data_IF_078888209507
#
_entry.id   IF_078888209507
#
_cell.length_a   1.000
_cell.length_b   1.000
_cell.length_c   1.000
_cell.angle_alpha   90.00
_cell.angle_beta   90.00
_cell.angle_gamma   90.00
#
_symmetry.space_group_name_H-M   'P 1'
#
loop_
_entity.id
_entity.type
_entity.pdbx_description
1 polymer ?
#
# COMPACT_ATOMS: atom_id res chain seq x y z
N UNK A 1 27.92 29.63 -13.33
CA UNK A 1 27.62 28.43 -13.36
C UNK A 1 28.92 27.23 -13.19
N UNK A 2 30.23 27.55 -14.29
CA UNK A 2 31.43 26.98 -14.65
C UNK A 2 32.33 26.43 -13.43
N UNK A 3 32.36 27.63 -12.19
CA UNK A 3 33.46 27.78 -11.21
C UNK A 3 33.12 26.69 -10.60
N UNK A 4 31.78 26.21 -10.17
CA UNK A 4 31.42 24.55 -9.42
C UNK A 4 32.00 23.63 -10.27
N UNK A 5 31.94 24.36 -11.13
CA UNK A 5 32.31 22.17 -12.12
C UNK A 5 33.66 21.80 -12.43
N UNK A 6 34.74 23.27 -12.24
CA UNK A 6 35.81 22.96 -11.64
C UNK A 6 36.39 22.80 -10.59
N UNK A 7 35.88 23.11 -9.28
CA UNK A 7 36.44 22.57 -8.51
C UNK A 7 35.44 20.96 -7.63
N UNK A 8 34.63 21.33 -7.70
CA UNK A 8 33.82 19.76 -7.32
C UNK A 8 34.52 18.29 -8.68
N UNK A 9 35.04 17.29 -7.62
CA UNK A 9 35.83 16.18 -8.01
C UNK A 9 34.07 15.08 -8.86
N UNK A 10 33.46 15.10 -8.16
CA UNK A 10 31.58 14.74 -8.82
C UNK A 10 31.56 15.35 -10.45
N UNK A 11 31.88 16.72 -10.57
CA UNK A 11 30.72 17.09 -11.76
C UNK A 11 31.81 16.94 -12.97
N UNK A 12 33.34 17.08 -12.61
CA UNK A 12 34.37 16.27 -13.66
C UNK A 12 34.19 15.44 -14.58
N UNK A 13 33.71 14.09 -13.30
CA UNK A 13 32.94 12.31 -14.21
C UNK A 13 32.21 11.94 -15.20
N UNK A 14 31.97 11.54 -16.15
CA UNK A 14 31.58 11.45 -17.11
C UNK A 14 29.86 11.60 -16.47
N UNK A 15 29.16 11.66 -17.16
CA UNK A 15 27.73 11.57 -16.81
C UNK A 15 26.97 10.34 -16.01
N UNK A 16 27.60 9.25 -17.05
CA UNK A 16 27.15 7.81 -16.85
C UNK A 16 27.84 7.80 -15.52
N UNK A 17 29.14 7.91 -15.10
CA UNK A 17 29.38 7.69 -13.72
C UNK A 17 28.56 8.65 -12.85
N UNK A 18 28.27 9.75 -12.80
CA UNK A 18 27.14 10.50 -12.23
C UNK A 18 26.21 10.31 -11.77
N UNK A 19 25.69 9.07 -12.81
CA UNK A 19 24.07 8.69 -12.70
C UNK A 19 24.16 7.32 -11.82
N UNK A 20 25.54 6.53 -12.43
CA UNK A 20 25.95 6.02 -11.09
C UNK A 20 25.95 5.95 -9.85
N UNK A 21 26.20 7.11 -9.35
CA UNK A 21 26.65 7.77 -8.66
C UNK A 21 25.50 8.23 -7.68
N UNK A 22 24.37 8.78 -8.56
CA UNK A 22 23.06 9.26 -8.02
C UNK A 22 22.43 7.77 -7.94
N UNK A 23 22.43 6.94 -8.79
CA UNK A 23 21.67 5.29 -8.25
C UNK A 23 21.82 5.33 -6.88
N UNK A 24 23.37 5.14 -6.58
CA UNK A 24 23.00 4.45 -5.04
C UNK A 24 22.90 5.44 -3.87
N UNK A 25 22.86 6.70 -4.16
CA UNK A 25 22.36 8.20 -3.41
C UNK A 25 21.04 7.48 -3.23
N UNK A 26 20.19 8.05 -3.97
CA UNK A 26 19.03 7.61 -4.29
C UNK A 26 18.53 6.24 -4.23
N UNK A 27 19.27 5.10 -3.62
CA UNK A 27 18.66 3.75 -3.74
C UNK A 27 17.90 3.42 -3.66
N UNK A 28 16.92 2.51 -4.30
CA UNK A 28 15.77 1.67 -4.23
C UNK A 28 14.68 1.53 -2.98
N UNK A 29 14.20 2.85 -2.48
CA UNK A 29 13.69 3.22 -1.74
C UNK A 29 12.09 2.31 -1.71
N UNK A 30 11.72 1.90 -0.50
CA UNK A 30 10.21 1.59 -0.76
C UNK A 30 9.33 2.92 0.23
N UNK A 31 8.64 3.64 -0.03
CA UNK A 31 8.16 4.64 0.76
C UNK A 31 6.42 4.82 0.36
N UNK A 32 6.35 4.78 1.66
CA UNK A 32 4.63 5.04 1.95
C UNK A 32 4.06 6.13 1.74
N UNK A 33 2.90 6.45 1.13
CA UNK A 33 2.57 7.69 1.06
C UNK A 33 1.00 7.88 1.79
N UNK A 34 0.67 8.28 2.59
CA UNK A 34 -0.66 8.28 3.33
C UNK A 34 -1.24 9.50 3.35
N UNK A 35 -1.96 10.13 3.07
CA UNK A 35 -3.02 11.15 3.10
C UNK A 35 -3.57 11.49 4.84
N UNK A 36 -3.12 12.37 5.02
CA UNK A 36 -3.87 13.26 6.19
C UNK A 36 -4.90 14.03 6.05
N UNK A 37 -6.12 14.18 6.52
CA UNK A 37 -7.03 15.39 6.13
C UNK A 37 -6.77 16.40 6.99
N UNK A 38 -6.54 17.75 6.70
CA UNK A 38 -6.23 18.99 7.33
C UNK A 38 -5.91 18.94 8.75
N UNK A 39 -4.89 18.71 9.09
CA UNK A 39 -4.38 19.37 10.86
C UNK A 39 -3.69 20.45 10.43
N UNK A 40 -4.13 21.32 11.70
CA UNK A 40 -3.16 22.50 12.05
C UNK A 40 -1.97 22.45 11.55
N UNK A 41 -1.47 21.27 12.04
CA UNK A 41 0.20 21.10 11.43
C UNK A 41 0.45 20.81 10.39
N UNK A 42 -0.38 20.63 8.84
CA UNK A 42 0.44 20.66 8.06
C UNK A 42 0.33 21.69 6.96
N UNK A 43 1.49 22.15 7.04
CA UNK A 43 2.06 23.55 6.02
C UNK A 43 1.36 22.80 4.56
N UNK A 44 0.93 24.74 4.62
CA UNK A 44 0.53 24.57 2.98
C UNK A 44 1.42 24.47 1.87
N UNK A 45 0.40 23.83 1.27
CA UNK A 45 1.37 23.09 -0.16
C UNK A 45 2.14 24.06 -0.98
N UNK A 46 3.36 23.78 -0.86
CA UNK A 46 4.08 24.84 -1.64
C UNK A 46 3.82 25.18 -3.20
N UNK A 47 3.81 23.49 -3.78
CA UNK A 47 3.61 23.62 -5.29
C UNK A 47 1.70 23.37 -5.15
N UNK A 48 1.22 24.31 -5.72
CA UNK A 48 -0.50 24.13 -6.33
C UNK A 48 -1.02 22.69 -7.06
N UNK A 49 -1.34 22.58 -6.67
CA UNK A 49 -1.85 21.14 -7.95
C UNK A 49 -1.94 21.59 -9.23
N UNK A 50 -2.40 20.88 -10.30
CA UNK A 50 -2.24 21.07 -11.81
C UNK A 50 -3.53 21.80 -11.62
N UNK A 51 -4.19 22.60 -11.46
CA UNK A 51 -5.64 23.22 -10.78
C UNK A 51 -6.82 22.68 -11.87
N UNK A 52 -6.46 22.77 -12.80
CA UNK A 52 -7.35 22.32 -14.29
C UNK A 52 -7.19 20.99 -14.63
N UNK A 53 -6.27 20.54 -14.28
CA UNK A 53 -6.07 18.57 -13.97
C UNK A 53 -6.89 17.90 -13.39
N UNK A 54 -6.48 18.81 -11.50
CA UNK A 54 -6.91 18.08 -10.84
C UNK A 54 -8.92 18.35 -10.85
N UNK A 55 -9.24 19.92 -11.55
CA UNK A 55 -10.80 19.66 -11.43
C UNK A 55 -11.27 18.98 -12.33
N UNK A 56 -10.76 18.76 -13.79
CA UNK A 56 -11.18 17.70 -14.98
C UNK A 56 -11.32 16.49 -14.43
N UNK A 57 -10.42 15.76 -13.28
CA UNK A 57 -10.17 14.60 -13.18
C UNK A 57 -11.33 14.88 -11.92
N UNK A 58 -11.95 15.56 -10.86
CA UNK A 58 -13.14 15.18 -9.84
C UNK A 58 -14.28 15.64 -10.42
N UNK A 59 -14.54 16.67 -11.73
CA UNK A 59 -15.77 17.14 -12.21
C UNK A 59 -17.19 16.35 -11.50
N UNK A 60 -17.19 17.24 -10.26
CA UNK A 60 -18.23 16.77 -9.34
C UNK A 60 -18.22 15.83 -8.44
N UNK A 61 -16.99 15.20 -8.27
CA UNK A 61 -17.27 14.29 -6.90
C UNK A 61 -16.51 15.34 -6.05
N UNK A 62 -16.99 15.71 -4.85
CA UNK A 62 -17.22 16.76 -3.67
C UNK A 62 -16.41 15.60 -2.63
N UNK A 63 -16.10 14.87 -2.82
CA UNK A 63 -15.10 14.21 -1.76
C UNK A 63 -13.85 14.00 -1.19
N UNK A 64 -13.39 14.65 -2.34
CA UNK A 64 -11.81 15.21 -1.84
C UNK A 64 -11.72 16.71 -1.41
N UNK A 65 -11.83 16.24 0.14
CA UNK A 65 -10.94 17.58 0.63
C UNK A 65 -9.48 17.78 0.10
N UNK A 66 -9.30 19.07 -0.42
CA UNK A 66 -7.93 19.58 -1.56
C UNK A 66 -6.99 19.86 0.05
N UNK A 67 -7.44 20.04 1.08
CA UNK A 67 -6.74 20.74 2.09
C UNK A 67 -6.12 19.80 2.62
N UNK A 68 -6.20 18.63 2.73
CA UNK A 68 -5.05 17.59 3.57
C UNK A 68 -3.69 17.46 2.62
N UNK A 69 -3.12 16.55 3.09
CA UNK A 69 -1.25 16.63 3.21
C UNK A 69 -0.73 15.25 2.88
N UNK A 70 -0.07 14.87 2.16
CA UNK A 70 0.66 13.66 2.34
C UNK A 70 2.07 13.45 2.85
N UNK A 71 1.89 12.53 3.87
CA UNK A 71 3.28 12.14 4.51
C UNK A 71 4.25 11.07 3.99
N UNK A 72 4.41 11.23 3.98
CA UNK A 72 6.46 10.03 3.04
C UNK A 72 7.20 9.16 4.00
N UNK A 73 6.60 8.00 4.59
CA UNK A 73 7.56 6.80 5.42
C UNK A 73 8.32 6.07 4.46
N UNK A 74 9.43 6.49 4.88
CA UNK A 74 10.50 5.16 4.34
C UNK A 74 10.15 3.47 5.38
N UNK A 75 10.10 2.83 4.55
CA UNK A 75 9.59 1.19 4.52
C UNK A 75 10.45 0.61 5.89
N UNK A 76 9.98 0.36 6.96
CA UNK A 76 11.08 -0.80 7.77
C UNK A 76 10.86 -1.99 7.73
N UNK A 77 10.11 -2.23 7.19
CA UNK A 77 9.56 -3.88 6.90
C UNK A 77 10.89 -4.83 7.10
N UNK A 78 11.49 -5.59 7.64
CA UNK A 78 12.58 -6.31 7.85
C UNK A 78 12.44 -7.28 6.29
N UNK A 79 11.53 -7.37 5.91
CA UNK A 79 11.18 -8.41 4.60
C UNK A 79 10.47 -7.93 3.45
N UNK A 80 11.19 -8.06 2.49
CA UNK A 80 10.87 -6.84 1.32
C UNK A 80 9.91 -7.52 0.59
N UNK A 81 9.54 -6.95 -0.09
CA UNK A 81 7.50 -6.84 -0.62
C UNK A 81 8.20 -7.95 -1.46
N UNK A 82 9.37 -8.42 -2.64
CA UNK A 82 9.66 -8.94 -3.60
C UNK A 82 9.72 -10.55 -3.00
N UNK A 83 10.09 -10.47 -1.64
CA UNK A 83 10.66 -11.54 -0.84
C UNK A 83 9.29 -12.01 -0.05
N UNK A 84 8.24 -11.38 0.19
CA UNK A 84 7.07 -11.58 0.81
C UNK A 84 6.13 -12.24 -0.66
N UNK A 85 6.37 -11.81 -1.71
CA UNK A 85 5.08 -12.16 -2.63
C UNK A 85 6.28 -13.27 -2.75
N UNK A 86 7.50 -14.10 -2.92
CA UNK A 86 7.98 -15.19 -3.29
C UNK A 86 7.53 -15.90 -2.48
N UNK A 87 7.37 -15.61 -0.93
CA UNK A 87 7.09 -16.75 0.15
C UNK A 87 5.68 -16.82 0.17
N UNK A 88 5.03 -16.39 -0.36
CA UNK A 88 3.21 -16.15 -0.78
C UNK A 88 2.95 -17.03 -1.71
N UNK A 89 4.14 -17.51 -2.71
CA UNK A 89 3.94 -18.65 -4.10
C UNK A 89 4.38 -19.57 -3.45
N UNK A 90 5.58 -20.06 -3.03
CA UNK A 90 6.65 -20.97 -2.55
C UNK A 90 6.09 -21.79 -0.73
N UNK A 91 5.52 -22.64 -1.10
CA UNK A 91 4.63 -23.63 -0.11
C UNK A 91 6.08 -23.94 1.13
N UNK A 92 6.79 -24.04 0.15
CA UNK A 92 8.32 -24.64 1.35
C UNK A 92 9.20 -23.54 2.30
N UNK A 93 8.75 -22.17 1.67
CA UNK A 93 9.13 -20.69 2.00
C UNK A 93 8.73 -20.73 3.13
N UNK A 94 7.35 -21.12 3.46
CA UNK A 94 6.33 -20.65 4.98
C UNK A 94 6.98 -20.93 6.00
N UNK A 95 6.51 -20.41 7.02
CA UNK A 95 7.02 -20.68 8.52
C UNK A 95 6.01 -21.59 9.06
N UNK A 96 6.78 -22.72 8.91
CA UNK A 96 6.31 -24.09 9.91
C UNK A 96 6.36 -23.80 10.75
N UNK A 97 5.51 -24.07 11.52
CA UNK A 97 4.40 -23.77 12.65
C UNK A 97 5.43 -24.26 13.59
N UNK A 98 5.29 -23.92 15.05
CA UNK A 98 6.55 -24.54 15.37
C UNK A 98 5.41 -25.88 16.40
N UNK A 99 6.19 -26.43 16.83
CA UNK A 99 5.85 -27.81 17.36
C UNK A 99 4.65 -27.67 18.35
N UNK A 100 4.19 -28.97 18.76
CA UNK A 100 2.33 -29.62 19.12
C UNK A 100 2.64 -28.28 20.35
N UNK A 101 3.43 -27.77 21.08
CA UNK A 101 2.78 -26.84 22.23
C UNK A 101 2.29 -25.65 21.33
N UNK A 102 1.98 -24.78 20.40
CA UNK A 102 1.72 -24.00 19.60
C UNK A 102 0.42 -24.08 18.30
N UNK A 103 0.18 -25.16 18.37
CA UNK A 103 -1.17 -25.95 18.25
C UNK A 103 -2.62 -25.06 18.42
N UNK A 104 -2.32 -24.32 19.66
CA UNK A 104 -3.11 -23.60 20.28
C UNK A 104 -3.38 -22.28 19.96
N UNK A 105 -1.80 -21.78 19.97
CA UNK A 105 -2.04 -20.27 19.31
C UNK A 105 -2.08 -20.42 17.91
N UNK A 106 -2.07 -21.48 17.44
CA UNK A 106 -1.78 -21.29 15.25
C UNK A 106 -3.77 -21.66 15.19
N UNK A 107 -5.03 -22.20 16.02
CA UNK A 107 -6.31 -22.23 15.57
C UNK A 107 -6.59 -21.26 14.39
N UNK A 108 -6.00 -19.92 14.35
CA UNK A 108 -6.40 -18.72 13.45
C UNK A 108 -6.15 -19.51 12.12
N UNK A 109 -5.35 -20.25 11.98
CA UNK A 109 -4.56 -20.90 10.85
C UNK A 109 -5.60 -22.18 10.20
N UNK A 110 -6.24 -22.77 11.21
CA UNK A 110 -7.46 -23.92 10.72
C UNK A 110 -6.34 -25.09 10.54
N UNK A 111 -5.20 -25.53 11.00
CA UNK A 111 -4.48 -26.69 10.42
C UNK A 111 -3.80 -26.15 8.78
N UNK A 112 -4.53 -25.09 8.48
CA UNK A 112 -3.25 -24.83 7.05
C UNK A 112 -2.06 -24.83 8.18
N UNK A 113 -1.34 -25.34 7.50
CA UNK A 113 0.40 -25.69 7.16
C UNK A 113 1.05 -23.70 6.47
N UNK A 114 0.39 -23.35 6.50
CA UNK A 114 0.76 -22.12 6.06
C UNK A 114 -0.08 -20.72 6.26
N UNK A 115 0.31 -19.70 6.79
CA UNK A 115 0.22 -18.44 6.83
C UNK A 115 0.44 -17.18 5.90
N UNK A 116 0.24 -16.66 4.87
CA UNK A 116 0.47 -15.89 4.07
C UNK A 116 0.33 -14.23 5.24
N UNK A 117 1.60 -13.93 5.55
CA UNK A 117 1.66 -12.31 6.63
C UNK A 117 1.08 -11.36 5.74
N UNK A 118 0.36 -10.66 6.63
CA UNK A 118 -0.22 -9.83 6.11
C UNK A 118 0.31 -8.29 5.81
N UNK A 119 0.28 -7.90 4.90
CA UNK A 119 0.80 -6.48 4.54
C UNK A 119 1.22 -5.73 5.67
N UNK A 120 -0.21 -5.45 6.64
CA UNK A 120 -0.85 -4.61 7.97
C UNK A 120 0.53 -5.53 8.95
N UNK A 121 0.54 -6.36 9.11
CA UNK A 121 2.21 -6.94 10.08
C UNK A 121 3.40 -6.66 9.04
N UNK A 122 3.69 -6.95 8.18
CA UNK A 122 4.71 -6.47 7.91
C UNK A 122 5.51 -5.13 7.65
N UNK A 123 4.44 -4.37 7.62
CA UNK A 123 4.74 -2.89 7.71
C UNK A 123 3.83 -2.13 9.21
N UNK A 124 3.46 -2.85 9.98
CA UNK A 124 3.27 -2.17 11.32
C UNK A 124 4.77 -1.38 11.80
N UNK A 125 5.76 -1.16 11.75
CA UNK A 125 6.75 -0.23 11.88
C UNK A 125 7.10 0.75 11.32
N UNK A 126 6.55 0.79 9.86
CA UNK A 126 6.46 1.64 8.95
C UNK A 126 5.96 2.97 9.33
N UNK A 127 5.29 2.79 10.39
CA UNK A 127 3.89 4.30 10.70
C UNK A 127 4.89 4.45 11.67
N UNK A 128 4.51 5.81 12.43
CA UNK A 128 4.93 6.44 13.74
C UNK A 128 3.72 5.45 14.67
N UNK A 129 3.86 4.88 14.88
CA UNK A 129 2.67 4.15 16.27
C UNK A 129 1.96 5.20 17.04
N UNK A 130 0.56 5.16 16.23
CA UNK A 130 -0.15 6.06 16.87
C UNK A 130 -0.56 5.61 18.28
N UNK A 131 -0.89 6.31 19.17
CA UNK A 131 -1.09 6.01 20.72
C UNK A 131 -2.10 5.45 21.25
N UNK A 132 -2.77 4.89 20.29
CA UNK A 132 -4.07 4.65 19.76
C UNK A 132 -4.83 3.30 20.79
N UNK A 133 -3.73 2.87 21.78
CA UNK A 133 -4.19 2.10 23.41
C UNK A 133 -4.61 3.18 24.21
N UNK A 134 -4.45 4.38 24.23
CA UNK A 134 -5.71 5.02 25.15
C UNK A 134 -6.89 5.75 24.77
N UNK A 135 -8.07 5.31 24.50
CA UNK A 135 -9.58 5.35 24.16
C UNK A 135 -9.70 7.08 24.37
N UNK A 136 -9.75 8.04 23.92
CA UNK A 136 -10.02 9.55 23.93
C UNK A 136 -10.82 9.54 25.23
N UNK A 137 -11.52 9.10 25.92
CA UNK A 137 -12.08 9.29 27.47
C UNK A 137 -11.06 9.26 28.38
N UNK A 138 -10.20 8.25 27.84
CA UNK A 138 -8.98 7.95 29.13
C UNK A 138 -8.19 8.93 29.11
N UNK A 139 -8.25 10.01 28.00
CA UNK A 139 -6.81 10.92 27.50
C UNK A 139 -7.18 11.89 28.82
N UNK A 140 -5.90 12.35 29.21
CA UNK A 140 -6.18 13.73 29.82
C UNK A 140 -6.61 14.69 28.81
N UNK A 141 -6.91 16.09 29.42
CA UNK A 141 -6.62 17.46 28.34
C UNK A 141 -5.22 17.70 27.63
N UNK A 142 -4.45 17.07 28.85
CA UNK A 142 -2.79 17.46 28.51
C UNK A 142 -2.29 16.21 27.17
N UNK A 143 -2.77 15.17 27.52
CA UNK A 143 -2.53 14.21 26.28
C UNK A 143 -3.11 14.02 25.19
N UNK A 144 -4.61 14.95 25.11
CA UNK A 144 -5.50 15.48 23.82
C UNK A 144 -4.48 16.34 23.00
N UNK A 145 -4.37 17.20 23.75
CA UNK A 145 -3.17 18.54 23.29
C UNK A 145 -2.01 18.12 22.83
N UNK A 146 -1.53 17.31 23.56
CA UNK A 146 -0.11 16.65 23.28
C UNK A 146 -0.28 15.52 21.97
N UNK A 147 -1.25 14.63 21.76
CA UNK A 147 -1.31 13.78 20.77
C UNK A 147 -1.97 14.82 19.95
N UNK A 148 -2.42 15.92 19.74
CA UNK A 148 -2.64 16.58 18.78
C UNK A 148 -1.39 17.47 18.16
N UNK A 149 -0.84 17.70 19.06
CA UNK A 149 0.59 18.38 18.98
C UNK A 149 1.55 17.62 18.31
N UNK A 150 1.58 16.05 18.55
CA UNK A 150 2.14 14.54 18.05
C UNK A 150 1.68 14.54 16.50
N UNK A 151 0.30 15.36 16.00
CA UNK A 151 -0.14 15.05 14.90
C UNK A 151 1.02 15.25 14.01
N UNK A 152 0.75 13.93 13.37
CA UNK A 152 2.26 13.64 12.39
C UNK A 152 2.99 15.31 12.28
N UNK A 153 4.28 14.81 12.59
CA UNK A 153 4.73 15.83 12.05
C UNK A 153 4.83 15.87 10.39
N UNK A 154 4.65 16.91 9.96
CA UNK A 154 4.86 17.33 8.16
C UNK A 154 6.09 16.31 7.57
N UNK A 155 6.12 15.17 7.17
CA UNK A 155 6.88 14.13 6.81
C UNK A 155 7.57 14.98 5.29
N UNK A 156 7.82 16.12 4.27
CA UNK A 156 7.97 16.29 3.12
C UNK A 156 8.55 14.91 2.38
N UNK A 157 8.39 14.56 0.95
CA UNK A 157 9.07 13.76 0.60
C UNK A 157 10.66 13.91 0.80
N UNK A 158 10.78 15.49 0.02
CA UNK A 158 12.47 15.79 -0.05
C UNK A 158 13.27 15.55 1.14
N UNK A 159 12.52 15.57 2.74
CA UNK A 159 13.00 15.38 3.90
C UNK A 159 12.91 13.73 3.87
N UNK A 160 12.13 12.53 3.78
CA UNK A 160 12.79 11.33 4.08
C UNK A 160 13.32 10.87 2.90
N UNK A 161 13.91 11.48 1.56
CA UNK A 161 14.57 10.98 0.52
C UNK A 161 16.27 11.82 0.58
N UNK A 162 16.30 12.72 1.83
CA UNK A 162 17.35 13.61 1.56
C UNK A 162 17.75 14.02 0.42
N UNK A 163 16.67 14.93 -0.36
CA UNK A 163 16.82 15.31 -1.53
C UNK A 163 18.12 16.21 -1.27
N UNK A 164 18.30 16.86 -0.34
CA UNK A 164 19.68 18.01 -0.04
C UNK A 164 20.29 18.11 -1.21
N UNK A 165 20.78 16.78 -1.60
CA UNK A 165 21.68 16.43 -2.83
C UNK A 165 21.58 17.69 -4.08
N UNK A 166 20.16 17.70 -3.96
CA UNK A 166 19.34 18.01 -5.37
C UNK A 166 19.49 19.13 -5.40
N UNK A 167 19.62 20.28 -4.54
CA UNK A 167 19.65 21.81 -4.22
C UNK A 167 20.78 22.07 -4.19
N UNK A 168 21.68 21.69 -4.36
CA UNK A 168 23.38 21.97 -4.15
C UNK A 168 24.08 22.35 -5.23
N UNK A 169 23.55 21.90 -6.99
CA UNK A 169 23.96 22.34 -7.74
C UNK A 169 22.70 22.07 -9.11
N UNK A 170 22.93 22.94 -10.06
CA UNK A 170 21.84 22.69 -10.94
C UNK A 170 22.01 21.93 -12.32
N UNK A 171 23.33 21.52 -11.81
CA UNK A 171 23.84 20.15 -12.59
C UNK A 171 23.18 18.34 -12.28
N UNK A 172 23.71 18.81 -11.12
CA UNK A 172 23.11 17.54 -10.78
C UNK A 172 21.66 17.28 -10.04
N UNK A 173 20.78 18.68 -9.87
CA UNK A 173 19.45 18.51 -10.16
C UNK A 173 18.92 17.96 -11.71
N UNK A 174 19.50 18.94 -12.83
CA UNK A 174 19.35 18.51 -14.17
C UNK A 174 19.04 16.61 -14.34
N UNK A 175 19.85 16.69 -13.51
CA UNK A 175 20.64 14.66 -14.01
C UNK A 175 19.57 13.95 -12.89
N UNK A 176 19.92 14.02 -11.70
CA UNK A 176 18.98 13.33 -10.71
C UNK A 176 17.55 13.63 -10.59
N UNK A 177 16.96 15.01 -10.62
CA UNK A 177 15.93 14.86 -9.82
C UNK A 177 14.99 13.96 -10.65
N UNK A 178 14.87 12.97 -11.43
CA UNK A 178 13.70 11.93 -11.86
C UNK A 178 14.40 10.33 -11.17
N UNK A 179 15.58 10.09 -10.78
CA UNK A 179 15.88 8.99 -10.17
C UNK A 179 14.80 9.06 -9.18
N UNK A 180 14.54 9.62 -8.19
CA UNK A 180 14.11 9.10 -6.54
C UNK A 180 12.34 8.31 -7.31
N UNK A 181 11.74 8.81 -8.33
CA UNK A 181 11.07 8.55 -8.87
C UNK A 181 10.93 7.10 -9.73
N UNK A 182 12.11 7.25 -10.48
CA UNK A 182 12.20 6.00 -11.12
C UNK A 182 12.08 4.90 -10.64
N UNK A 183 13.78 5.15 -9.26
CA UNK A 183 14.26 3.93 -8.43
C UNK A 183 13.54 3.39 -7.62
N UNK A 184 12.52 4.62 -7.29
CA UNK A 184 11.72 4.00 -5.78
C UNK A 184 10.29 3.14 -5.83
N UNK A 185 10.01 2.64 -4.87
CA UNK A 185 8.14 2.14 -5.18
C UNK A 185 7.89 2.82 -3.84
N UNK A 186 6.59 3.52 -4.94
CA UNK A 186 5.68 3.90 -3.86
C UNK A 186 4.39 3.69 -3.64
N UNK A 187 4.19 3.39 -2.22
CA UNK A 187 3.13 2.91 -1.49
C UNK A 187 1.63 3.21 -1.16
N UNK A 188 0.69 2.91 -1.49
CA UNK A 188 -0.26 3.68 -0.83
C UNK A 188 -1.40 2.55 -0.60
N UNK A 189 -1.87 3.20 0.88
CA UNK A 189 -3.03 2.11 1.48
C UNK A 189 -4.43 3.07 1.26
N UNK A 190 -4.63 4.26 0.21
CA UNK A 190 -5.51 5.24 -0.03
C UNK A 190 -5.75 5.14 -1.29
N UNK A 191 -6.83 5.00 -1.68
CA UNK A 191 -6.46 5.71 -3.47
C UNK A 191 -6.60 7.10 -3.30
N UNK A 192 -7.32 8.02 -2.06
CA UNK A 192 -7.17 9.45 -2.13
C UNK A 192 -5.80 9.57 -1.82
N UNK A 193 -4.24 9.07 -1.38
CA UNK A 193 -3.30 9.28 -1.52
C UNK A 193 -2.85 9.16 -2.82
N UNK A 194 -2.93 8.08 -3.16
CA UNK A 194 -2.15 7.83 -4.58
C UNK A 194 -2.79 9.08 -6.07
N UNK A 195 -3.71 9.64 -5.94
CA UNK A 195 -4.49 10.27 -6.68
C UNK A 195 -3.52 11.81 -6.37
N UNK A 196 -3.10 12.18 -5.03
CA UNK A 196 -3.28 13.50 -4.36
C UNK A 196 -1.56 13.26 -4.68
N UNK A 197 -1.19 11.81 -4.93
CA UNK A 197 0.63 11.61 -5.22
C UNK A 197 0.32 12.18 -6.35
N UNK A 198 -0.17 11.39 -7.59
CA UNK A 198 0.06 11.76 -9.00
C UNK A 198 0.27 12.97 -9.46
N UNK A 199 -1.06 13.72 -9.00
CA UNK A 199 -1.52 15.03 -9.41
C UNK A 199 -0.80 16.01 -8.87
N UNK A 200 0.23 16.21 -8.01
CA UNK A 200 0.94 16.63 -6.98
C UNK A 200 2.06 17.06 -8.56
N UNK A 201 2.32 15.52 -9.11
CA UNK A 201 3.70 15.84 -10.02
C UNK A 201 3.53 15.98 -10.98
N UNK A 202 4.98 16.77 -11.41
CA UNK A 202 4.46 17.11 -13.11
C UNK A 202 4.54 15.98 -13.62
N UNK A 203 3.94 16.25 -15.10
CA UNK A 203 3.36 15.08 -15.93
C UNK A 203 4.71 14.24 -16.28
N UNK A 204 6.23 14.88 -16.43
CA UNK A 204 6.67 14.28 -16.53
C UNK A 204 7.46 13.12 -15.23
N UNK A 205 7.63 13.71 -14.47
CA UNK A 205 7.87 12.96 -13.18
C UNK A 205 6.88 12.29 -12.91
N UNK A 206 5.76 12.33 -12.81
CA UNK A 206 4.71 11.16 -12.91
C UNK A 206 4.86 10.36 -13.80
N UNK A 207 5.24 10.25 -15.04
CA UNK A 207 5.47 9.41 -16.20
C UNK A 207 6.96 8.87 -15.95
N UNK A 208 8.09 9.08 -14.50
CA UNK A 208 8.87 8.38 -14.31
C UNK A 208 8.33 7.37 -13.04
N UNK A 209 7.66 7.54 -12.82
CA UNK A 209 7.00 6.49 -11.39
C UNK A 209 7.11 5.13 -11.81
N UNK A 210 7.92 4.28 -11.85
CA UNK A 210 8.42 2.77 -12.29
C UNK A 210 7.35 1.79 -11.56
N UNK A 211 7.45 1.79 -10.58
CA UNK A 211 6.71 1.24 -9.31
C UNK A 211 5.78 1.62 -8.58
N UNK A 212 4.51 0.76 -8.03
CA UNK A 212 3.60 1.03 -7.08
C UNK A 212 3.71 -0.12 -6.21
N UNK A 213 2.91 0.29 -5.13
CA UNK A 213 2.53 -0.84 -4.60
C UNK A 213 1.14 -0.16 -4.21
N UNK A 214 0.42 -1.09 -3.99
CA UNK A 214 -1.02 -1.12 -3.38
C UNK A 214 -1.73 -1.88 -2.04
N UNK A 215 -2.23 -1.48 -1.17
CA UNK A 215 -2.96 -2.17 -0.56
C UNK A 215 -4.12 -1.52 -0.88
N UNK A 216 -5.01 -3.05 -0.85
CA UNK A 216 -6.42 -3.24 -0.88
C UNK A 216 -7.23 -3.92 0.26
N UNK A 217 -7.90 -3.91 1.15
CA UNK A 217 -9.29 -4.51 1.43
C UNK A 217 -10.37 -5.29 1.14
N UNK A 218 -10.33 -6.27 0.94
CA UNK A 218 -11.43 -7.24 0.70
C UNK A 218 -12.44 -7.33 1.94
N UNK A 219 -13.96 -7.24 1.66
CA UNK A 219 -14.16 -7.56 2.42
C UNK A 219 -15.36 -6.09 3.27
N UNK A 220 -16.48 -6.24 3.56
CA UNK A 220 -16.70 -4.89 4.02
C UNK A 220 -16.24 -3.88 5.19
N UNK A 221 -15.64 -2.69 4.66
CA UNK A 221 -14.65 -1.83 5.37
C UNK A 221 -15.53 -0.20 5.71
N UNK A 222 -15.30 0.38 6.30
CA UNK A 222 -15.75 1.53 6.53
C UNK A 222 -14.85 2.56 6.42
N UNK A 223 -13.74 1.49 5.87
CA UNK A 223 -12.18 2.50 5.76
C UNK A 223 -11.82 2.62 4.18
N UNK A 224 -10.78 4.08 4.36
CA UNK A 224 -10.96 4.17 2.84
C UNK A 224 -9.85 3.49 1.77
N UNK A 225 -9.43 1.81 2.42
CA UNK A 225 -8.59 0.97 1.59
C UNK A 225 -9.68 0.38 0.91
N UNK A 226 -10.93 0.62 1.28
CA UNK A 226 -11.56 -0.58 0.46
C UNK A 226 -12.36 -0.26 -1.09
N UNK A 227 -12.10 -1.48 -1.74
CA UNK A 227 -11.95 -1.62 -3.17
C UNK A 227 -12.76 -1.02 -4.00
N UNK A 228 -14.04 -0.80 -3.91
CA UNK A 228 -15.34 0.11 -4.60
C UNK A 228 -14.45 1.22 -4.44
N UNK A 229 -13.95 1.93 -3.88
CA UNK A 229 -13.02 3.22 -3.80
C UNK A 229 -11.80 2.97 -4.79
N UNK A 230 -11.24 1.98 -4.57
CA UNK A 230 -10.35 2.53 -5.45
C UNK A 230 -11.04 2.02 -7.07
N UNK A 231 -11.83 0.75 -7.00
CA UNK A 231 -12.47 0.92 -8.12
C UNK A 231 -12.87 1.94 -8.95
N UNK A 232 -13.51 2.65 -8.11
CA UNK A 232 -14.52 4.09 -8.68
C UNK A 232 -13.54 5.15 -9.02
N UNK A 233 -12.15 4.88 -8.42
CA UNK A 233 -11.41 6.47 -8.91
C UNK A 233 -10.03 5.66 -9.79
N UNK A 234 -9.93 4.75 -9.99
CA UNK A 234 -8.75 3.81 -11.10
C UNK A 234 -10.17 4.20 -12.41
N UNK A 235 -10.79 4.11 -12.24
CA UNK A 235 -11.63 4.53 -13.04
C UNK A 235 -11.64 5.59 -13.63
N UNK A 236 -11.21 6.90 -13.24
CA UNK A 236 -11.25 7.84 -13.97
C UNK A 236 -10.27 8.34 -14.96
N UNK A 237 -10.59 9.07 -16.21
CA UNK A 237 -10.12 9.41 -17.51
C UNK A 237 -8.46 9.82 -17.59
N UNK A 238 -8.36 10.69 -16.41
CA UNK A 238 -7.43 11.13 -16.16
C UNK A 238 -5.99 10.82 -15.19
N UNK A 239 -6.02 9.51 -14.91
CA UNK A 239 -5.35 8.65 -14.54
C UNK A 239 -4.26 8.13 -15.04
N UNK A 240 -4.57 7.10 -15.78
CA UNK A 240 -3.53 6.69 -16.92
C UNK A 240 -2.13 6.86 -17.82
N UNK A 241 -2.83 8.84 -17.92
CA UNK A 241 -1.79 9.44 -18.40
C UNK A 241 -0.76 9.93 -17.76
N UNK A 242 -1.11 9.62 -16.70
CA UNK A 242 0.22 10.06 -15.83
C UNK A 242 0.96 8.84 -15.14
N UNK A 243 0.66 7.35 -15.53
CA UNK A 243 1.24 6.29 -15.17
C UNK A 243 1.87 5.61 -16.20
N UNK A 244 2.24 6.35 -17.36
CA UNK A 244 2.73 5.71 -18.80
C UNK A 244 4.29 5.01 -18.59
N UNK A 245 4.87 5.57 -17.04
CA UNK A 245 6.07 5.45 -16.90
C UNK A 245 6.05 3.86 -15.97
N UNK A 246 4.72 3.14 -15.45
CA UNK A 246 4.59 2.40 -14.48
C UNK A 246 5.02 0.85 -15.13
N UNK A 247 5.52 0.36 -14.75
CA UNK A 247 6.49 -0.87 -15.24
C UNK A 247 6.06 -2.13 -13.86
N UNK A 248 6.24 -1.61 -12.49
CA UNK A 248 5.95 -2.77 -11.59
C UNK A 248 4.88 -2.31 -11.03
N UNK A 249 4.19 -3.56 -10.78
CA UNK A 249 2.53 -2.87 -9.51
C UNK A 249 2.78 -4.18 -8.94
N UNK A 250 2.41 -3.70 -7.79
CA UNK A 250 2.36 -4.73 -6.39
C UNK A 250 1.28 -4.34 -5.75
N UNK A 251 0.13 -5.40 -5.34
CA UNK A 251 -1.20 -5.37 -4.74
C UNK A 251 -0.92 -6.38 -3.48
N UNK A 252 -0.83 -5.74 -2.78
CA UNK A 252 -1.33 -6.89 -1.19
C UNK A 252 -3.19 -6.25 -1.02
N UNK A 253 -3.72 -7.26 -0.72
CA UNK A 253 -4.90 -7.80 -0.83
C UNK A 253 -4.83 -8.08 0.66
N UNK A 254 -5.92 -7.69 1.44
CA UNK A 254 -6.17 -7.68 2.98
C UNK A 254 -7.52 -8.69 2.87
N UNK A 255 -7.74 -9.72 3.24
CA UNK A 255 -9.35 -10.66 3.38
C UNK A 255 -9.65 -9.88 4.89
N UNK A 256 -10.55 -9.20 5.16
CA UNK A 256 -11.53 -8.23 6.18
C UNK A 256 -12.94 -9.13 6.60
N UNK A 257 -12.58 -9.90 7.34
CA UNK A 257 -13.90 -10.76 8.13
C UNK A 257 -14.77 -9.95 9.33
N UNK A 258 -15.32 -9.03 8.90
CA UNK A 258 -16.00 -8.12 9.84
C UNK A 258 -17.23 -9.15 11.02
N UNK A 259 -17.74 -10.13 11.01
CA UNK A 259 -18.75 -10.85 11.69
C UNK A 259 -19.49 -11.91 11.06
N UNK A 260 -20.53 -12.34 11.51
CA UNK A 260 -21.44 -13.27 11.00
C UNK A 260 -22.48 -12.42 11.05
N UNK A 261 -23.10 -12.95 9.54
CA UNK A 261 -23.96 -12.58 8.69
C UNK A 261 -24.09 -11.00 8.13
N UNK A 262 -23.38 -10.51 7.94
CA UNK A 262 -22.85 -9.22 7.30
C UNK A 262 -21.53 -9.49 6.25
N UNK A 263 -21.45 -9.47 4.73
CA UNK A 263 -21.09 -9.59 3.88
C UNK A 263 -19.71 -9.01 4.12
N UNK A 264 -18.84 -9.67 4.70
CA UNK A 264 -17.66 -9.88 4.32
C UNK A 264 -17.03 -10.46 2.29
N UNK A 265 -16.31 -10.52 1.99
CA UNK A 265 -16.32 -11.17 1.10
C UNK A 265 -16.26 -12.44 0.68
N UNK A 266 -17.62 -13.20 0.77
CA UNK A 266 -17.66 -14.50 0.47
C UNK A 266 -16.90 -15.60 0.28
N UNK A 267 -16.29 -16.40 0.20
CA UNK A 267 -15.63 -17.37 -0.76
C UNK A 267 -16.55 -17.48 -2.49
N UNK A 268 -18.07 -16.87 -2.75
CA UNK A 268 -18.57 -16.74 -3.64
C UNK A 268 -18.61 -15.52 -4.41
N UNK A 269 -18.13 -14.51 -3.72
CA UNK A 269 -17.65 -13.30 -4.52
C UNK A 269 -16.40 -13.39 -5.17
N UNK A 270 -15.48 -14.19 -4.85
CA UNK A 270 -14.57 -15.03 -5.34
C UNK A 270 -14.33 -16.27 -6.95
N UNK A 271 -15.23 -16.76 -6.81
CA UNK A 271 -15.62 -17.80 -7.80
C UNK A 271 -16.13 -16.68 -8.96
N UNK A 272 -15.86 -16.86 -10.03
CA UNK A 272 -16.71 -16.51 -11.27
C UNK A 272 -17.55 -16.89 -11.38
N UNK A 273 -18.72 -15.97 -11.77
CA UNK A 273 -18.23 -15.08 -12.61
C UNK A 273 -17.91 -13.17 -12.00
N UNK A 274 -17.64 -13.07 -10.46
CA UNK A 274 -17.30 -12.04 -9.84
C UNK A 274 -16.11 -11.43 -9.73
N UNK A 275 -14.87 -12.01 -10.35
CA UNK A 275 -13.62 -11.69 -10.18
C UNK A 275 -13.29 -10.58 -10.74
N UNK A 276 -14.31 -10.17 -11.72
CA UNK A 276 -14.39 -8.67 -13.25
C UNK A 276 -14.82 -7.49 -12.23
N UNK A 277 -15.96 -7.71 -11.41
CA UNK A 277 -16.47 -6.97 -10.68
C UNK A 277 -15.85 -6.45 -9.34
N UNK A 278 -14.61 -6.78 -8.98
CA UNK A 278 -13.98 -6.63 -7.90
C UNK A 278 -12.40 -6.17 -7.87
N UNK A 279 -12.38 -6.69 -9.74
CA UNK A 279 -11.07 -5.38 -10.02
C UNK A 279 -11.04 -4.79 -11.26
N UNK A 280 -12.50 -4.52 -11.08
CA UNK A 280 -12.86 -3.62 -12.50
C UNK A 280 -12.17 -2.53 -12.59
N UNK A 281 -11.74 -1.52 -11.57
CA UNK A 281 -11.03 -0.34 -11.88
C UNK A 281 -9.49 -0.94 -12.22
N UNK A 282 -9.00 -2.07 -11.82
CA UNK A 282 -7.90 -2.73 -11.65
C UNK A 282 -7.18 -3.21 -13.28
N UNK A 283 -8.48 -3.09 -14.08
CA UNK A 283 -8.78 -3.19 -15.77
C UNK A 283 -7.67 -1.99 -16.11
N UNK A 284 -7.80 -0.72 -15.82
CA UNK A 284 -6.96 0.06 -16.32
C UNK A 284 -5.63 -0.32 -16.43
N UNK A 285 -4.99 -0.75 -15.42
CA UNK A 285 -4.03 -1.32 -15.59
C UNK A 285 -3.34 -1.84 -16.52
N UNK A 286 -4.23 -3.04 -16.97
CA UNK A 286 -3.88 -3.83 -18.06
C UNK A 286 -3.73 -2.78 -19.52
N UNK A 287 -4.03 -1.67 -19.92
CA UNK A 287 -3.89 -0.85 -20.91
C UNK A 287 -1.85 -0.11 -20.61
N UNK A 288 -1.49 -0.46 -19.06
CA UNK A 288 -0.27 0.09 -19.08
C UNK A 288 1.13 -0.75 -19.49
N UNK A 289 2.10 -0.63 -19.54
CA UNK A 289 3.48 -1.50 -19.84
C UNK A 289 3.70 -2.13 -19.17
N UNK A 290 3.20 -3.33 -18.16
CA UNK A 290 3.52 -3.36 -17.61
C UNK A 290 4.72 -4.57 -17.58
N UNK A 291 5.51 -4.62 -16.50
CA UNK A 291 6.68 -5.67 -17.07
C UNK A 291 6.47 -6.84 -15.91
N UNK A 292 6.40 -6.36 -14.55
CA UNK A 292 5.95 -7.39 -13.60
C UNK A 292 3.98 -6.77 -12.69
N UNK A 293 4.03 -7.64 -12.41
CA UNK A 293 2.76 -7.95 -11.13
C UNK A 293 3.08 -8.84 -10.20
N UNK A 294 3.09 -8.70 -8.95
CA UNK A 294 3.18 -9.11 -7.67
C UNK A 294 1.56 -9.15 -7.41
N UNK A 295 1.02 -10.07 -7.01
CA UNK A 295 -0.60 -10.35 -5.91
C UNK A 295 -0.18 -10.25 -4.97
N UNK A 296 -0.24 -9.91 -3.86
CA UNK A 296 -0.14 -11.12 -2.04
C UNK A 296 -1.45 -11.21 -1.86
N UNK A 297 -1.98 -12.28 -1.12
CA UNK A 297 -3.18 -12.59 -0.49
C UNK A 297 -3.78 -13.01 0.73
N UNK A 298 -3.92 -12.23 1.85
CA UNK A 298 -3.48 -12.26 3.34
C UNK A 298 -5.01 -12.24 4.09
N UNK A 299 -5.10 -12.91 4.99
CA UNK A 299 -6.24 -12.41 5.72
C UNK A 299 -5.98 -11.48 6.54
N UNK A 300 -6.34 -10.39 6.90
CA UNK A 300 -6.81 -9.42 8.12
C UNK A 300 -6.30 -9.78 9.22
N UNK A 301 -5.09 -9.16 9.87
CA UNK A 301 -5.02 -9.49 11.10
C UNK A 301 -6.06 -9.30 12.19
N UNK A 302 -6.45 -8.34 11.97
CA UNK A 302 -7.79 -7.99 13.14
C UNK A 302 -9.16 -8.04 12.74
N UNK A 303 -9.27 -8.99 11.39
CA UNK A 303 -10.43 -9.59 11.05
C UNK A 303 -10.90 -10.78 12.08
N UNK A 304 -11.57 -11.52 12.31
CA UNK A 304 -12.43 -12.03 12.71
C UNK A 304 -11.59 -13.69 13.00
N UNK A 305 -11.23 -13.55 11.79
CA UNK A 305 -10.60 -15.33 11.23
C UNK A 305 -9.03 -14.62 11.32
N UNK A 306 -8.54 -13.07 11.42
CA UNK A 306 -7.02 -13.18 11.32
C UNK A 306 -6.64 -13.56 13.29
N UNK A 307 -5.40 -13.26 13.35
CA UNK A 307 -4.83 -13.81 14.40
C UNK A 307 -5.46 -13.12 15.75
N UNK A 308 -5.52 -11.69 15.40
CA UNK A 308 -6.26 -10.63 16.72
C UNK A 308 -7.45 -10.79 16.85
N UNK A 309 -8.30 -11.47 16.15
CA UNK A 309 -9.76 -11.65 16.00
C UNK A 309 -9.86 -12.68 17.03
N UNK A 310 -9.01 -14.11 17.19
CA UNK A 310 -9.30 -15.35 17.96
C UNK A 310 -8.87 -14.94 19.61
N UNK A 311 -8.26 -13.93 19.23
CA UNK A 311 -7.94 -13.17 20.94
C UNK A 311 -8.34 -12.70 21.83
N UNK A 312 -9.47 -12.09 20.86
CA UNK A 312 -10.63 -11.56 20.95
C UNK A 312 -11.87 -12.06 22.06
N UNK A 313 -11.17 -11.65 23.74
CA UNK A 313 -13.01 -12.53 24.42
C UNK A 313 -13.95 -11.86 24.05
N UNK A 314 -14.67 -11.18 23.52
CA UNK A 314 -15.85 -10.80 23.42
C UNK A 314 -16.41 -11.20 22.13
N UNK A 315 -15.49 -11.88 21.13
CA UNK A 315 -15.80 -12.73 20.04
C UNK A 315 -16.07 -13.88 20.45
N UNK A 316 -14.98 -14.66 21.52
CA UNK A 316 -15.13 -15.80 21.69
C UNK A 316 -16.25 -15.99 22.28
N UNK A 317 -17.12 -15.40 22.95
CA UNK A 317 -18.64 -15.38 23.95
C UNK A 317 -19.63 -15.67 23.03
N UNK A 318 -19.15 -14.61 21.79
CA UNK A 318 -20.07 -14.88 20.47
C UNK A 318 -20.44 -16.22 20.10
N UNK A 319 -19.13 -17.08 19.61
CA UNK A 319 -19.40 -17.94 19.39
C UNK A 319 -20.19 -19.20 19.91
N UNK A 320 -20.78 -19.43 20.80
CA UNK A 320 -21.61 -20.68 21.52
C UNK A 320 -20.65 -21.15 22.06
N UNK A 321 -19.30 -21.12 22.91
CA UNK A 321 -18.14 -21.45 23.63
C UNK A 321 -17.90 -22.88 22.72
N UNK A 322 -18.57 -23.21 21.68
CA UNK A 322 -17.31 -24.50 21.11
C UNK A 322 -16.55 -23.80 19.80
N UNK A 323 -15.23 -24.58 19.91
CA UNK A 323 -14.29 -24.87 19.28
C UNK A 323 -14.71 -25.17 17.65
N UNK A 324 -15.09 -26.16 17.84
CA UNK A 324 -15.23 -26.80 16.78
C UNK A 324 -16.15 -26.18 15.48
N UNK A 325 -16.95 -25.73 15.98
CA UNK A 325 -18.27 -24.59 15.27
C UNK A 325 -17.61 -23.26 14.83
N UNK A 326 -16.93 -22.76 15.18
CA UNK A 326 -15.40 -21.72 15.07
C UNK A 326 -14.69 -22.69 13.47
N UNK A 327 -14.12 -23.60 13.76
CA UNK A 327 -13.18 -24.05 12.63
C UNK A 327 -14.13 -24.42 11.60
N UNK A 328 -15.28 -25.02 11.82
CA UNK A 328 -16.47 -24.96 10.41
C UNK A 328 -16.51 -23.88 9.70
N UNK A 329 -16.87 -22.82 10.50
CA UNK A 329 -17.31 -21.74 10.00
C UNK A 329 -16.24 -20.99 9.46
N UNK A 330 -14.74 -21.36 9.98
CA UNK A 330 -13.64 -20.38 8.87
C UNK A 330 -13.51 -21.22 7.65
N UNK A 331 -13.59 -22.50 7.57
CA UNK A 331 -13.41 -23.67 6.74
C UNK A 331 -14.52 -23.46 5.91
N UNK A 332 -15.48 -22.75 6.08
CA UNK A 332 -17.11 -22.48 4.91
C UNK A 332 -16.11 -21.08 4.62
N UNK A 333 -15.65 -20.33 5.15
CA UNK A 333 -15.92 -18.85 5.25
C UNK A 333 -14.60 -18.20 4.15
N UNK A 334 -13.10 -18.62 5.11
CA UNK A 334 -12.00 -18.43 4.54
C UNK A 334 -11.60 -19.25 3.35
N UNK A 335 -10.43 -18.56 2.35
CA UNK A 335 -9.35 -19.26 2.15
C UNK A 335 -8.03 -19.75 2.46
N UNK A 336 -8.15 -20.97 2.14
CA UNK A 336 -6.95 -21.61 2.09
C UNK A 336 -5.72 -20.93 1.42
N UNK A 337 -4.63 -20.98 2.24
CA UNK A 337 -3.18 -20.96 1.64
C UNK A 337 -3.58 -20.80 -0.24
N UNK A 338 -3.34 -22.47 -0.78
CA UNK A 338 -3.71 -22.42 -1.88
C UNK A 338 -5.19 -21.90 -2.66
N UNK A 339 -5.73 -21.43 -1.99
CA UNK A 339 -6.71 -20.59 -2.64
C UNK A 339 -6.06 -19.12 -3.11
N UNK A 340 -5.86 -18.69 -1.98
CA UNK A 340 -5.29 -17.44 -1.71
C UNK A 340 -4.11 -17.45 -2.99
N UNK A 341 -3.40 -18.10 -3.24
CA UNK A 341 -2.29 -18.55 -4.38
C UNK A 341 -2.91 -18.44 -5.45
N UNK A 342 -3.69 -19.42 -5.74
CA UNK A 342 -4.47 -19.28 -7.21
C UNK A 342 -5.45 -18.11 -7.52
N UNK A 343 -6.15 -17.38 -6.77
CA UNK A 343 -6.11 -16.19 -6.75
C UNK A 343 -5.48 -14.96 -6.92
N UNK A 344 -3.59 -14.92 -6.25
CA UNK A 344 -3.25 -14.25 -6.45
C UNK A 344 -2.83 -14.18 -7.95
N UNK A 345 -2.32 -15.04 -8.26
CA UNK A 345 -1.43 -15.49 -9.34
C UNK A 345 -2.82 -15.51 -10.88
N UNK A 346 -3.87 -15.88 -10.62
CA UNK A 346 -5.37 -15.63 -11.58
C UNK A 346 -5.35 -13.68 -11.79
N UNK A 347 -5.19 -13.45 -10.89
CA UNK A 347 -4.93 -11.80 -11.30
C UNK A 347 -3.70 -10.81 -11.48
N UNK A 348 -2.71 -11.75 -10.89
CA UNK A 348 -1.59 -11.32 -11.94
C UNK A 348 -1.66 -11.68 -13.42
N UNK A 349 -2.07 -12.45 -14.22
CA UNK A 349 -1.90 -13.39 -15.22
C UNK A 349 -3.10 -11.94 -15.87
N UNK A 350 -4.24 -12.25 -15.20
CA UNK A 350 -5.14 -11.22 -15.79
C UNK A 350 -5.11 -9.23 -16.29
N UNK A 351 -4.02 -9.20 -15.16
CA UNK A 351 -3.06 -7.95 -15.46
C UNK A 351 -2.33 -7.95 -16.09
N UNK A 352 -1.59 -9.03 -16.68
CA UNK A 352 -0.48 -8.91 -17.74
C UNK A 352 -0.61 -9.05 -19.25
N UNK A 353 -1.96 -9.34 -18.95
CA UNK A 353 -2.76 -10.04 -20.04
C UNK A 353 -2.07 -11.06 -20.87
N UNK A 354 -2.01 -12.49 -20.16
CA UNK A 354 -1.53 -13.42 -20.06
C UNK A 354 -2.43 -14.58 -20.47
N UNK A 355 -4.08 -13.77 -20.04
CA UNK A 355 -5.11 -14.46 -20.26
C UNK A 355 -5.63 -13.38 -21.32
N UNK A 356 -6.30 -13.77 -22.75
CA UNK A 356 -6.88 -13.33 -23.16
C UNK A 356 -8.63 -13.86 -23.07
N UNK A 357 -8.63 -14.39 -22.20
CA UNK A 357 -10.23 -15.02 -21.80
C UNK A 357 -10.60 -15.10 -20.51
N UNK A 358 -11.39 -14.22 -19.87
CA UNK A 358 -12.07 -14.79 -18.35
C UNK A 358 -13.60 -14.36 -18.70
#
# INVERSE_FOLDING_TARGET
TLLNAEESPLLKLPAELRNNIYGLVFSSYFIHVEYERKAKTCRPLRRKFNDSAWVEFTRGHNLLDRDGCLHYYLCKAPTSERDAYQRSKDPSLNEQVPGESERMANYWRLGDPFHIDSCKQRHDNCYPQEDTQIPGWMMTPQDRTQRAQRAKTDISLYKSLNLNLLETSRQIYQEAKNLPFSLSTFGFTDVVALLLFLFRLEPSQANTVRSIWMFLRAGRSSVRSDVKLWNNWLFAPGLLPRLQGLRVLHISISIANAGMGDKGPLRGEFYEPHLNSWVLGLNRFRGLPLEEVMVIVSDDPSSMFGIDGYENKYLRYAWQSSHESWLQLRQQECFAADEKRQWGERLRKHLLREISEI
#
